data_IF_505454986045
#
_entry.id   IF_505454986045
#
_cell.length_a   1.000
_cell.length_b   1.000
_cell.length_c   1.000
_cell.angle_alpha   90.00
_cell.angle_beta   90.00
_cell.angle_gamma   90.00
#
_symmetry.space_group_name_H-M   'P 1'
#
loop_
_entity.id
_entity.type
_entity.pdbx_description
1 polymer ?
#
# COMPACT_ATOMS: atom_id res chain seq x y z
N UNK A 1 -10.31 -25.41 -11.57
CA UNK A 1 -11.39 -25.87 -12.34
C UNK A 1 -12.14 -25.01 -13.30
N UNK A 2 -11.66 -26.09 -14.59
CA UNK A 2 -12.20 -25.50 -15.88
C UNK A 2 -14.01 -25.96 -15.90
N UNK A 3 -14.58 -24.95 -15.32
CA UNK A 3 -16.15 -25.91 -16.06
C UNK A 3 -16.52 -25.53 -17.59
N UNK A 4 -16.77 -26.04 -18.55
CA UNK A 4 -17.40 -25.60 -19.89
C UNK A 4 -17.99 -25.07 -19.72
N UNK A 5 -18.19 -23.54 -20.31
CA UNK A 5 -19.20 -22.95 -20.29
C UNK A 5 -20.15 -23.26 -21.63
N UNK A 6 -21.46 -23.66 -21.50
CA UNK A 6 -22.26 -23.64 -23.00
C UNK A 6 -21.56 -22.65 -23.91
N UNK A 7 -21.50 -22.75 -24.77
CA UNK A 7 -21.48 -21.38 -26.43
C UNK A 7 -19.89 -21.47 -26.20
N UNK A 8 -18.83 -21.80 -25.43
CA UNK A 8 -18.02 -21.82 -25.54
C UNK A 8 -16.96 -21.02 -26.08
N UNK A 9 -15.85 -21.30 -26.37
CA UNK A 9 -14.87 -19.68 -27.24
C UNK A 9 -15.16 -18.86 -27.25
N UNK A 10 -16.14 -19.27 -28.79
CA UNK A 10 -16.91 -18.15 -29.13
C UNK A 10 -17.67 -16.95 -28.55
N UNK A 11 -18.34 -16.87 -27.19
CA UNK A 11 -19.12 -16.36 -26.33
C UNK A 11 -17.38 -15.94 -25.58
N UNK A 12 -16.75 -16.29 -25.10
CA UNK A 12 -15.45 -15.35 -24.08
C UNK A 12 -14.52 -14.58 -25.34
N UNK A 13 -14.48 -14.73 -26.30
CA UNK A 13 -13.81 -14.02 -27.76
C UNK A 13 -14.67 -12.37 -27.65
N UNK A 14 -15.99 -12.95 -27.74
CA UNK A 14 -17.19 -11.91 -28.08
C UNK A 14 -16.93 -11.19 -26.45
N UNK A 15 -16.99 -11.65 -25.34
CA UNK A 15 -16.90 -10.70 -23.81
C UNK A 15 -15.54 -9.65 -24.17
N UNK A 16 -14.20 -10.55 -24.72
CA UNK A 16 -13.28 -9.69 -24.74
C UNK A 16 -13.38 -8.44 -25.67
N UNK A 17 -13.91 -8.70 -27.08
CA UNK A 17 -14.20 -7.41 -27.94
C UNK A 17 -14.79 -6.76 -27.07
N UNK A 18 -16.32 -6.82 -26.57
CA UNK A 18 -17.04 -5.85 -25.79
C UNK A 18 -16.22 -5.14 -24.51
N UNK A 19 -15.43 -6.25 -24.12
CA UNK A 19 -14.53 -5.13 -23.04
C UNK A 19 -13.97 -4.10 -23.67
N UNK A 20 -12.79 -4.67 -25.10
CA UNK A 20 -12.20 -3.74 -25.29
C UNK A 20 -13.04 -2.65 -25.64
N UNK A 21 -14.09 -2.56 -26.11
CA UNK A 21 -15.27 -1.68 -27.13
C UNK A 21 -15.32 -0.61 -25.59
N UNK A 22 -15.89 -1.53 -24.28
CA UNK A 22 -16.26 -0.51 -23.28
C UNK A 22 -15.19 0.35 -22.55
N UNK A 23 -13.90 -0.09 -22.63
CA UNK A 23 -12.64 0.18 -22.42
C UNK A 23 -12.42 1.62 -23.30
N UNK A 24 -12.23 1.39 -24.61
CA UNK A 24 -12.61 2.56 -25.36
C UNK A 24 -13.22 3.72 -25.26
N UNK A 25 -14.45 3.08 -24.80
CA UNK A 25 -15.41 4.31 -25.01
C UNK A 25 -15.95 4.97 -25.93
N UNK A 26 -16.56 5.95 -26.00
CA UNK A 26 -17.11 6.80 -27.17
C UNK A 26 -15.58 7.14 -28.23
N UNK A 27 -15.92 6.63 -29.36
CA UNK A 27 -14.25 7.08 -30.32
C UNK A 27 -14.31 8.79 -30.94
N UNK A 28 -15.46 9.00 -30.62
CA UNK A 28 -15.48 11.21 -30.49
C UNK A 28 -14.44 11.38 -29.50
N UNK A 29 -14.42 10.70 -28.37
CA UNK A 29 -13.55 11.72 -27.29
C UNK A 29 -12.48 10.86 -27.30
N UNK A 30 -11.26 11.85 -27.68
CA UNK A 30 -9.82 11.42 -27.63
C UNK A 30 -9.41 10.07 -26.05
N UNK A 31 -8.83 9.34 -26.64
CA UNK A 31 -7.90 8.78 -25.48
C UNK A 31 -6.92 9.03 -24.46
N UNK A 32 -7.27 9.03 -23.33
CA UNK A 32 -5.83 9.64 -22.28
C UNK A 32 -4.60 8.53 -22.94
N UNK A 33 -3.77 9.87 -22.99
CA UNK A 33 -1.89 9.18 -23.29
C UNK A 33 -1.44 8.96 -21.77
N UNK A 34 -0.47 7.99 -22.31
CA UNK A 34 0.27 7.18 -20.91
C UNK A 34 0.98 8.16 -20.05
N UNK A 35 0.75 9.56 -20.39
CA UNK A 35 1.86 10.54 -20.04
C UNK A 35 0.87 11.68 -19.22
N UNK A 36 -0.51 11.63 -19.34
CA UNK A 36 -1.63 11.73 -19.14
C UNK A 36 -1.88 11.35 -17.98
N UNK A 37 -1.66 10.18 -18.06
CA UNK A 37 -2.30 9.01 -16.69
C UNK A 37 -1.06 9.50 -15.63
N UNK A 38 0.03 9.04 -16.59
CA UNK A 38 1.53 9.31 -15.36
C UNK A 38 1.71 10.53 -15.13
N UNK A 39 1.12 11.82 -15.35
CA UNK A 39 1.20 13.07 -14.53
C UNK A 39 -0.07 13.38 -14.04
N UNK A 40 -1.37 13.20 -13.89
CA UNK A 40 -2.27 13.80 -13.61
C UNK A 40 -2.97 12.88 -12.34
N UNK A 41 -2.65 11.46 -12.69
CA UNK A 41 -2.89 10.55 -11.63
C UNK A 41 -2.21 9.85 -10.64
N UNK A 42 -1.20 10.86 -10.23
CA UNK A 42 0.26 10.22 -9.68
C UNK A 42 -0.09 9.44 -8.91
N UNK A 43 -1.17 9.70 -8.01
CA UNK A 43 -1.30 9.34 -6.55
C UNK A 43 -2.20 7.39 -6.82
N UNK A 44 -2.75 7.23 -7.62
CA UNK A 44 -3.49 5.87 -8.43
C UNK A 44 -1.89 5.25 -9.12
N UNK A 45 -1.10 5.95 -9.55
CA UNK A 45 0.34 5.69 -10.17
C UNK A 45 0.90 5.01 -9.33
N UNK A 46 1.35 5.59 -7.91
CA UNK A 46 2.12 5.27 -7.23
C UNK A 46 1.37 4.30 -5.90
N UNK A 47 0.15 4.30 -6.16
CA UNK A 47 -0.88 2.95 -5.56
C UNK A 47 -0.06 1.63 -5.93
N UNK A 48 -0.77 1.60 -7.47
CA UNK A 48 -0.24 0.61 -8.76
C UNK A 48 1.36 -0.02 -8.39
N UNK A 49 1.89 0.75 -8.03
CA UNK A 49 3.42 0.79 -8.18
C UNK A 49 4.05 -0.33 -6.42
N UNK A 50 2.87 0.34 -5.62
CA UNK A 50 3.42 -0.19 -4.19
C UNK A 50 2.90 -1.20 -4.26
N UNK A 51 1.06 -1.65 -4.10
CA UNK A 51 1.05 -2.74 -4.10
C UNK A 51 0.94 -4.02 -5.53
N UNK A 52 1.44 -3.65 -6.22
CA UNK A 52 1.99 -4.40 -7.15
C UNK A 52 3.47 -4.68 -7.04
N UNK A 53 4.23 -4.39 -6.07
CA UNK A 53 5.73 -4.24 -5.97
C UNK A 53 6.42 -4.40 -7.20
N UNK A 54 6.43 -3.25 -8.14
CA UNK A 54 6.94 -3.03 -8.99
C UNK A 54 7.24 -1.30 -9.44
N UNK A 55 8.53 -1.04 -9.32
CA UNK A 55 8.60 1.05 -9.22
C UNK A 55 8.65 1.32 -10.88
N UNK A 56 7.54 1.46 -11.47
CA UNK A 56 7.72 1.55 -12.87
C UNK A 56 6.67 2.48 -13.20
N UNK A 57 6.43 3.68 -13.17
CA UNK A 57 5.10 4.52 -13.66
C UNK A 57 4.65 4.85 -15.07
N UNK A 58 5.63 4.31 -15.63
CA UNK A 58 5.07 3.79 -17.24
C UNK A 58 4.60 2.87 -17.07
N UNK A 59 4.65 1.59 -16.46
CA UNK A 59 3.63 0.60 -16.76
C UNK A 59 2.80 0.43 -16.01
N UNK A 60 3.13 1.44 -14.92
CA UNK A 60 1.52 1.16 -13.81
C UNK A 60 0.61 1.97 -14.57
N UNK A 61 0.84 3.17 -15.47
CA UNK A 61 0.36 4.15 -16.12
C UNK A 61 -0.33 3.38 -17.02
N UNK A 62 0.21 2.35 -17.98
CA UNK A 62 -0.34 1.27 -18.68
C UNK A 62 -1.37 -0.01 -18.05
N UNK A 63 -0.88 0.04 -17.06
CA UNK A 63 -1.96 -1.08 -16.55
C UNK A 63 -3.33 -0.24 -16.11
N UNK A 64 -3.28 1.22 -15.41
CA UNK A 64 -4.60 1.84 -14.80
C UNK A 64 -5.07 2.21 -16.07
N UNK A 65 -4.69 2.05 -17.15
CA UNK A 65 -5.34 2.61 -18.89
C UNK A 65 -6.10 1.31 -19.57
N UNK A 66 -5.14 0.16 -19.19
CA UNK A 66 -5.64 -1.32 -19.84
C UNK A 66 -6.48 -1.60 -18.44
N UNK A 67 -6.60 -1.51 -16.84
CA UNK A 67 -7.85 -1.56 -16.05
C UNK A 67 -9.02 -0.99 -16.48
N UNK A 68 -9.26 0.31 -17.48
CA UNK A 68 -10.07 1.44 -17.53
C UNK A 68 -10.00 2.10 -15.98
N UNK A 69 -8.99 2.09 -15.39
CA UNK A 69 -9.34 2.99 -14.27
C UNK A 69 -9.13 1.95 -12.60
N UNK A 70 -9.70 1.05 -13.29
CA UNK A 70 -9.38 -0.41 -11.90
C UNK A 70 -8.55 -0.36 -11.06
N UNK A 71 -8.12 0.02 -9.72
CA UNK A 71 -6.98 0.15 -9.30
C UNK A 71 -6.46 -1.35 -9.18
N UNK A 72 -7.40 -2.45 -8.29
CA UNK A 72 -7.33 -4.08 -8.36
C UNK A 72 -6.63 -4.67 -9.38
N UNK A 73 -7.53 -4.56 -10.57
CA UNK A 73 -7.05 -4.90 -11.42
C UNK A 73 -5.76 -4.43 -12.40
N UNK A 74 -5.41 -2.99 -11.98
CA UNK A 74 -4.08 -2.69 -12.30
C UNK A 74 -2.69 -3.28 -12.03
N UNK A 75 -3.41 -3.61 -10.44
CA UNK A 75 -1.85 -4.20 -9.40
C UNK A 75 -1.94 -5.37 -9.96
N UNK A 76 -2.87 -6.13 -10.34
CA UNK A 76 -2.77 -7.84 -10.43
C UNK A 76 -1.93 -7.94 -12.28
N UNK A 77 -2.76 -7.12 -12.92
CA UNK A 77 -1.74 -7.15 -14.26
C UNK A 77 -0.22 -6.61 -14.23
N UNK A 78 -0.02 -5.44 -12.52
CA UNK A 78 1.08 -4.79 -13.00
C UNK A 78 2.35 -6.46 -11.99
N UNK A 79 1.41 -7.12 -10.94
CA UNK A 79 2.12 -8.43 -10.34
C UNK A 79 2.70 -9.70 -11.73
N UNK A 80 1.71 -9.78 -12.59
CA UNK A 80 1.43 -10.56 -13.58
C UNK A 80 2.69 -10.18 -14.42
N UNK A 81 2.99 -9.24 -14.76
CA UNK A 81 3.59 -8.51 -15.53
C UNK A 81 5.23 -8.76 -15.11
N UNK A 82 5.59 -8.13 -13.97
CA UNK A 82 6.80 -8.36 -12.98
C UNK A 82 7.23 -9.85 -12.71
N UNK A 83 6.13 -10.96 -13.02
CA UNK A 83 6.47 -12.31 -12.76
C UNK A 83 7.36 -12.95 -13.86
N UNK A 84 7.21 -12.21 -14.98
CA UNK A 84 8.09 -12.22 -16.29
C UNK A 84 9.22 -11.49 -16.23
N UNK A 85 9.70 -10.89 -15.52
CA UNK A 85 10.84 -10.05 -15.79
C UNK A 85 12.14 -10.91 -14.88
N UNK A 86 13.38 -11.39 -15.19
CA UNK A 86 14.37 -11.78 -14.31
C UNK A 86 14.72 -10.90 -13.31
N UNK A 87 14.94 -11.50 -12.64
CA UNK A 87 16.20 -10.82 -11.47
C UNK A 87 17.57 -10.51 -11.55
N UNK A 88 17.83 -9.62 -12.03
CA UNK A 88 19.43 -9.56 -12.41
C UNK A 88 20.48 -9.15 -11.27
N UNK A 89 19.62 -8.54 -9.64
CA UNK A 89 20.11 -8.46 -8.41
C UNK A 89 19.50 -8.03 -7.65
N UNK A 90 20.32 -8.02 -6.45
CA UNK A 90 19.33 -7.07 -4.98
C UNK A 90 20.19 -5.77 -5.36
N UNK A 91 19.54 -4.36 -5.10
CA UNK A 91 20.14 -2.74 -4.44
C UNK A 91 20.60 -3.37 -2.75
N UNK A 92 21.79 -2.66 -2.72
CA UNK A 92 21.94 -2.44 -1.60
C UNK A 92 20.94 -1.55 -0.86
N UNK A 93 20.84 -1.58 0.69
CA UNK A 93 19.88 -0.98 1.10
C UNK A 93 19.63 0.38 0.71
N UNK A 94 18.96 1.02 1.02
CA UNK A 94 18.47 2.19 -0.01
C UNK A 94 18.44 2.87 1.94
N UNK A 95 19.65 4.45 1.59
CA UNK A 95 19.53 5.38 2.23
C UNK A 95 18.67 6.32 2.53
N UNK A 96 17.27 6.25 3.24
CA UNK A 96 16.60 7.06 3.34
C UNK A 96 17.10 8.61 3.98
N UNK A 97 18.25 8.48 4.40
CA UNK A 97 18.72 9.61 5.19
C UNK A 97 19.14 10.55 4.37
N UNK A 98 20.01 9.97 3.17
CA UNK A 98 20.31 11.04 1.85
C UNK A 98 19.10 11.04 1.03
N UNK A 99 17.64 11.12 0.99
CA UNK A 99 16.63 11.28 0.62
C UNK A 99 16.45 12.87 0.18
N UNK A 100 16.49 13.20 -1.37
CA UNK A 100 16.01 14.21 -1.91
C UNK A 100 14.64 15.20 -1.83
N UNK A 101 14.49 15.80 0.10
CA UNK A 101 13.15 15.65 -0.05
C UNK A 101 12.55 16.58 -0.41
N UNK A 102 10.91 16.20 -0.56
CA UNK A 102 10.62 17.17 -1.54
C UNK A 102 9.09 17.61 -0.41
N UNK A 103 9.01 17.07 0.09
CA UNK A 103 7.73 17.00 1.37
C UNK A 103 8.42 16.50 3.00
N UNK A 104 8.28 17.58 3.99
CA UNK A 104 8.57 16.90 5.55
C UNK A 104 7.80 17.52 6.44
N UNK A 105 6.98 17.04 7.04
CA UNK A 105 6.05 17.15 8.42
C UNK A 105 6.64 16.35 9.51
N UNK A 106 6.23 16.92 10.37
CA UNK A 106 6.66 16.61 12.15
C UNK A 106 4.88 17.69 12.29
N UNK A 107 4.51 16.31 13.10
CA UNK A 107 3.74 16.36 14.22
C UNK A 107 4.26 16.67 15.57
N UNK A 108 5.71 15.98 15.85
CA UNK A 108 6.20 16.46 17.00
C UNK A 108 6.98 17.24 17.92
N UNK A 109 7.15 18.26 17.10
CA UNK A 109 8.42 19.15 17.00
C UNK A 109 8.07 20.97 16.06
N UNK A 110 7.73 22.08 16.76
CA UNK A 110 7.36 23.30 15.45
C UNK A 110 8.20 23.52 14.72
N UNK A 111 9.71 23.33 15.48
CA UNK A 111 10.89 24.12 14.54
C UNK A 111 11.91 22.73 14.70
N UNK A 112 11.81 22.75 13.26
CA UNK A 112 13.12 21.30 13.05
C UNK A 112 14.33 21.72 12.38
N UNK A 113 15.31 20.87 12.57
CA UNK A 113 16.55 21.04 11.59
C UNK A 113 16.17 20.58 10.14
N UNK A 114 16.30 22.04 8.90
CA UNK A 114 16.05 21.76 8.11
C UNK A 114 14.35 22.27 7.83
N UNK A 115 14.21 22.72 8.54
CA UNK A 115 12.23 23.47 8.61
C UNK A 115 11.30 21.91 8.12
N UNK A 116 10.07 22.23 8.36
CA UNK A 116 9.07 21.56 7.91
C UNK A 116 8.91 22.23 6.32
N UNK A 117 8.47 21.05 5.21
CA UNK A 117 8.10 21.52 4.21
C UNK A 117 7.16 21.07 3.55
N UNK A 118 6.21 21.93 2.99
CA UNK A 118 4.93 21.46 2.98
C UNK A 118 4.13 20.91 1.56
N UNK A 119 5.37 21.21 0.69
CA UNK A 119 5.23 20.61 -0.85
C UNK A 119 3.51 20.28 -1.11
N UNK A 120 3.06 20.00 -2.21
CA UNK A 120 1.81 19.70 -2.58
C UNK A 120 1.25 19.18 -1.63
N UNK A 121 0.06 19.65 -1.34
CA UNK A 121 -0.73 18.51 -0.28
C UNK A 121 -2.13 19.17 -0.23
N UNK A 122 -3.24 18.32 0.17
CA UNK A 122 -4.93 18.39 0.10
C UNK A 122 -5.07 18.64 1.73
N UNK A 123 -4.51 18.79 2.58
CA UNK A 123 -4.18 19.40 4.27
C UNK A 123 -5.21 20.63 4.32
N UNK A 124 -4.47 21.42 3.31
CA UNK A 124 -4.93 22.57 3.84
C UNK A 124 -6.18 23.38 2.48
N UNK A 125 -6.50 22.44 1.75
CA UNK A 125 -7.71 22.83 1.01
C UNK A 125 -9.05 22.27 1.43
N UNK A 126 -10.05 23.03 1.02
CA UNK A 126 -11.41 23.10 2.11
C UNK A 126 -12.42 21.75 1.23
N UNK A 127 -11.38 20.86 0.48
CA UNK A 127 -12.10 19.31 0.09
C UNK A 127 -13.47 20.12 -0.66
N UNK A 128 -13.38 21.55 -1.43
CA UNK A 128 -14.64 21.47 -2.17
C UNK A 128 -14.65 21.61 -3.73
N UNK A 129 -15.32 20.96 -4.49
CA UNK A 129 -15.46 20.72 -5.72
C UNK A 129 -15.46 21.68 -6.86
N UNK A 130 -14.11 21.48 -7.66
CA UNK A 130 -13.22 22.76 -8.36
C UNK A 130 -14.00 22.41 -9.42
N UNK A 131 -14.96 23.54 -9.74
CA UNK A 131 -16.16 23.75 -11.46
C UNK A 131 -15.01 24.14 -12.62
N UNK A 132 -13.79 24.88 -12.23
CA UNK A 132 -13.21 25.90 -12.82
C UNK A 132 -12.52 24.33 -13.71
N UNK A 133 -12.20 23.18 -13.63
CA UNK A 133 -11.86 22.26 -14.18
C UNK A 133 -12.60 21.17 -14.95
N UNK A 134 -13.91 21.86 -14.84
CA UNK A 134 -15.06 21.61 -15.96
C UNK A 134 -14.81 22.17 -17.80
N UNK A 135 -13.78 23.15 -17.56
CA UNK A 135 -13.29 23.64 -18.88
C UNK A 135 -12.31 22.86 -19.53
N UNK A 136 -12.84 22.23 -20.84
CA UNK A 136 -11.90 21.93 -21.66
C UNK A 136 -10.58 22.46 -21.76
N UNK A 137 -8.95 22.50 -21.26
CA UNK A 137 -8.30 22.85 -21.78
C UNK A 137 -7.92 22.95 -23.30
N UNK A 138 -8.60 22.07 -24.61
CA UNK A 138 -8.42 22.02 -25.26
C UNK A 138 -8.02 23.04 -25.81
N UNK A 139 -6.84 24.28 -26.33
CA UNK A 139 -5.56 25.27 -26.89
C UNK A 139 -5.66 26.18 -25.75
N UNK A 140 -5.64 25.53 -24.85
CA UNK A 140 -4.62 26.75 -23.74
C UNK A 140 -2.88 26.20 -23.68
N UNK A 141 -2.32 27.46 -24.01
CA UNK A 141 -0.82 27.25 -23.63
C UNK A 141 -0.64 26.94 -22.42
N UNK A 142 0.52 26.22 -21.90
CA UNK A 142 1.23 26.05 -20.58
C UNK A 142 0.74 27.36 -19.66
N UNK A 143 0.04 27.17 -18.60
CA UNK A 143 0.30 28.48 -17.92
C UNK A 143 1.20 28.90 -17.09
N UNK A 144 2.11 30.22 -17.33
CA UNK A 144 3.55 30.67 -16.86
C UNK A 144 3.72 30.43 -15.76
N UNK A 145 2.54 29.70 -14.44
CA UNK A 145 3.09 29.57 -12.87
C UNK A 145 3.49 27.95 -13.18
N UNK A 146 3.54 27.12 -14.23
CA UNK A 146 4.44 26.00 -14.56
C UNK A 146 5.92 26.42 -14.63
N UNK A 147 6.46 27.25 -15.45
CA UNK A 147 7.74 27.80 -15.02
C UNK A 147 8.39 28.30 -13.61
N UNK A 148 7.19 29.10 -13.12
CA UNK A 148 8.22 29.33 -11.89
C UNK A 148 8.17 28.50 -10.86
N UNK A 149 7.55 27.21 -10.96
CA UNK A 149 7.33 26.02 -10.03
C UNK A 149 8.70 25.42 -10.19
N UNK A 150 9.20 25.38 -11.22
CA UNK A 150 10.63 24.47 -11.64
C UNK A 150 11.08 25.30 -11.00
N UNK A 151 11.33 26.58 -10.69
CA UNK A 151 12.29 27.45 -10.21
C UNK A 151 12.28 26.88 -8.91
N UNK A 152 10.78 27.25 -8.03
CA UNK A 152 11.07 27.55 -6.63
C UNK A 152 11.38 25.52 -6.49
N UNK A 153 11.45 24.75 -7.09
CA UNK A 153 11.93 23.45 -6.60
C UNK A 153 13.42 23.26 -6.51
N UNK A 154 14.06 23.97 -7.23
CA UNK A 154 15.56 24.06 -6.42
C UNK A 154 16.17 24.71 -5.10
N UNK A 155 15.04 24.89 -4.43
CA UNK A 155 15.61 25.56 -3.20
C UNK A 155 15.00 24.37 -2.14
N UNK A 156 15.18 22.85 -2.89
CA UNK A 156 14.90 21.70 -1.74
C UNK A 156 16.16 21.55 -0.85
N UNK A 157 16.28 21.07 0.12
CA UNK A 157 17.53 21.63 1.12
C UNK A 157 17.95 20.53 0.67
N UNK A 158 19.28 20.55 -0.10
CA UNK A 158 19.99 19.67 -0.40
C UNK A 158 21.31 19.52 0.60
N UNK A 159 21.09 18.11 1.32
CA UNK A 159 22.00 17.25 2.23
C UNK A 159 21.03 16.62 3.13
N UNK A 160 21.67 15.66 3.92
CA UNK A 160 21.16 14.87 4.94
C UNK A 160 20.72 15.34 6.06
N UNK A 161 19.44 15.45 5.99
CA UNK A 161 18.68 16.05 7.71
C UNK A 161 18.29 15.00 8.37
N UNK A 162 18.60 15.58 9.66
CA UNK A 162 18.17 14.20 10.91
C UNK A 162 16.95 14.49 10.83
N UNK A 163 17.13 12.98 10.68
CA UNK A 163 15.32 12.40 11.35
C UNK A 163 14.65 12.91 12.95
N UNK A 164 14.04 13.46 12.81
CA UNK A 164 13.00 13.66 14.20
C UNK A 164 13.11 13.05 15.21
N UNK A 165 12.94 11.24 14.44
CA UNK A 165 12.79 10.36 15.59
C UNK A 165 14.55 10.67 16.10
N UNK A 166 15.43 10.93 15.50
CA UNK A 166 17.00 11.07 16.14
C UNK A 166 17.33 11.91 16.83
N UNK A 167 16.66 13.03 17.14
CA UNK A 167 16.30 13.78 17.91
C UNK A 167 15.32 13.76 19.44
N UNK A 168 14.54 12.96 19.05
CA UNK A 168 13.71 12.18 20.24
C UNK A 168 14.71 11.08 20.92
N UNK A 169 15.66 10.49 20.25
CA UNK A 169 16.33 9.39 20.75
C UNK A 169 17.46 10.19 21.60
N UNK A 170 17.95 11.27 21.41
CA UNK A 170 19.09 12.12 22.53
C UNK A 170 18.66 12.01 23.84
N UNK A 171 17.11 11.94 24.04
CA UNK A 171 16.97 11.55 25.80
C UNK A 171 16.82 10.34 26.08
N UNK A 172 17.30 9.57 25.41
CA UNK A 172 16.81 7.92 25.95
C UNK A 172 15.44 7.88 25.80
N UNK A 173 15.03 8.26 25.51
CA UNK A 173 13.25 8.44 25.30
C UNK A 173 12.41 7.72 24.34
N UNK A 174 13.31 6.85 23.38
CA UNK A 174 12.56 6.57 21.97
C UNK A 174 13.52 4.95 22.18
N UNK A 175 12.21 4.11 21.74
CA UNK A 175 12.73 2.49 21.78
C UNK A 175 14.06 2.66 20.46
N UNK A 176 15.33 1.42 20.63
CA UNK A 176 16.42 1.95 19.87
C UNK A 176 16.34 0.50 18.76
N UNK A 177 16.40 0.87 17.64
CA UNK A 177 16.73 -0.43 16.45
C UNK A 177 18.18 -0.43 16.17
N UNK A 178 18.66 -1.65 17.10
CA UNK A 178 20.10 -2.32 16.16
C UNK A 178 20.26 -2.11 14.92
N UNK A 179 21.03 -1.42 13.85
CA UNK A 179 21.35 -1.80 12.77
C UNK A 179 21.76 -3.16 12.46
N UNK A 180 21.22 -4.15 11.90
CA UNK A 180 21.23 -5.52 11.59
C UNK A 180 23.16 -5.36 11.11
N UNK A 181 24.20 -6.71 11.78
CA UNK A 181 24.94 -6.24 11.24
C UNK A 181 25.47 -7.10 9.67
N UNK A 182 25.93 -6.72 8.80
CA UNK A 182 25.99 -7.68 7.61
C UNK A 182 24.95 -7.02 6.90
N UNK A 183 24.57 -7.69 5.53
CA UNK A 183 23.51 -8.15 4.96
C UNK A 183 22.64 -8.87 4.99
N UNK A 184 21.22 -8.72 5.72
CA UNK A 184 20.69 -10.07 6.11
C UNK A 184 19.97 -10.00 4.81
N UNK A 185 19.94 -11.42 4.04
CA UNK A 185 18.63 -11.43 2.53
C UNK A 185 17.19 -11.73 3.77
N UNK A 186 16.80 -10.49 2.92
CA UNK A 186 15.27 -10.79 3.90
C UNK A 186 14.77 -11.86 2.81
N UNK A 187 13.51 -12.06 3.46
CA UNK A 187 12.38 -13.44 2.97
C UNK A 187 11.41 -12.38 1.90
N UNK A 188 11.99 -12.92 0.29
CA UNK A 188 10.85 -11.92 -0.63
C UNK A 188 9.42 -12.77 -0.84
N UNK A 189 8.47 -12.03 -0.37
CA UNK A 189 7.19 -12.28 -0.38
C UNK A 189 6.74 -11.98 -2.53
N UNK A 190 7.88 -11.54 -2.88
CA UNK A 190 7.10 -11.78 -4.54
C UNK A 190 7.45 -12.98 -5.01
N UNK A 191 8.31 -13.67 -4.38
CA UNK A 191 8.84 -15.52 -4.78
C UNK A 191 8.58 -16.59 -3.79
N UNK A 192 8.62 -16.12 -2.25
CA UNK A 192 8.02 -17.50 -1.57
C UNK A 192 6.46 -16.78 -0.69
N UNK A 193 5.90 -17.97 -0.39
CA UNK A 193 4.77 -17.84 0.37
C UNK A 193 4.79 -17.19 1.91
N UNK A 194 4.08 -16.37 1.86
CA UNK A 194 4.15 -16.01 3.19
C UNK A 194 4.22 -17.18 4.60
N UNK A 195 4.90 -16.97 5.63
CA UNK A 195 4.60 -17.91 7.08
C UNK A 195 5.04 -17.30 8.37
N UNK A 196 4.16 -18.02 8.80
CA UNK A 196 3.57 -17.39 10.00
C UNK A 196 4.89 -18.21 11.43
N UNK A 197 5.46 -17.49 12.34
CA UNK A 197 5.62 -16.44 12.40
C UNK A 197 6.28 -15.60 11.23
N UNK A 198 5.90 -14.42 10.95
CA UNK A 198 6.84 -13.52 10.35
C UNK A 198 7.23 -12.68 11.09
N UNK A 199 8.69 -12.35 10.63
CA UNK A 199 9.82 -11.23 11.10
C UNK A 199 9.04 -9.92 10.35
N UNK A 200 9.54 -8.98 11.43
CA UNK A 200 9.26 -7.29 11.02
C UNK A 200 9.27 -7.07 9.40
N UNK A 201 10.78 -7.77 8.89
CA UNK A 201 10.56 -7.25 7.57
C UNK A 201 10.09 -7.94 6.72
N UNK A 202 9.34 -8.96 6.54
CA UNK A 202 8.58 -9.72 6.27
C UNK A 202 7.04 -8.94 6.23
N UNK A 203 6.73 -8.51 8.00
CA UNK A 203 5.22 -7.76 7.78
C UNK A 203 5.68 -6.73 7.08
N UNK A 204 6.60 -5.75 7.24
CA UNK A 204 6.92 -4.39 6.10
C UNK A 204 6.40 -4.84 5.00
N UNK A 205 6.82 -6.07 4.37
CA UNK A 205 7.08 -6.38 3.08
C UNK A 205 5.30 -6.50 2.28
N UNK A 206 4.54 -7.21 3.38
CA UNK A 206 3.16 -7.62 3.28
C UNK A 206 2.24 -6.27 3.27
N UNK A 207 2.80 -6.08 4.43
CA UNK A 207 1.85 -4.35 4.95
C UNK A 207 1.90 -3.40 3.22
N UNK A 208 3.29 -3.57 2.67
CA UNK A 208 3.74 -2.38 1.46
C UNK A 208 2.71 -3.16 0.33
N UNK A 209 2.62 -4.17 0.33
CA UNK A 209 1.46 -4.99 -0.59
C UNK A 209 0.13 -4.98 -0.59
N UNK A 210 0.06 -4.39 0.29
CA UNK A 210 -1.63 -4.76 1.23
C UNK A 210 -1.93 -3.82 0.53
N UNK A 211 -3.87 -4.15 0.88
CA UNK A 211 -4.85 -2.76 -0.09
C UNK A 211 -4.49 -1.57 0.87
N UNK A 212 -4.33 -0.50 0.39
CA UNK A 212 -4.11 0.80 1.19
C UNK A 212 -5.51 0.94 2.02
N UNK A 213 -6.99 0.75 1.99
CA UNK A 213 -8.15 0.68 2.20
C UNK A 213 -8.41 -0.18 3.76
N UNK A 214 -7.70 -1.35 3.45
CA UNK A 214 -7.68 -2.08 4.55
C UNK A 214 -6.49 -1.68 5.64
N UNK A 215 -5.27 -1.50 5.05
CA UNK A 215 -4.22 -0.95 6.21
C UNK A 215 -5.06 0.15 6.53
N UNK A 216 -5.83 1.29 6.16
CA UNK A 216 -6.88 2.27 6.63
C UNK A 216 -7.07 1.86 8.04
N UNK A 217 -8.11 1.40 7.37
CA UNK A 217 -9.22 0.90 8.45
C UNK A 217 -8.64 0.06 9.60
N UNK A 218 -7.67 -1.00 9.27
CA UNK A 218 -6.84 -1.49 10.49
C UNK A 218 -6.35 -0.26 11.48
N UNK A 219 -5.40 0.18 10.71
CA UNK A 219 -4.87 1.85 11.08
C UNK A 219 -5.84 2.64 11.80
N UNK A 220 -6.94 3.20 11.19
CA UNK A 220 -7.87 3.61 12.46
C UNK A 220 -8.69 2.62 13.40
N UNK A 221 -8.83 1.06 13.60
CA UNK A 221 -9.43 0.61 14.26
C UNK A 221 -8.42 0.63 15.85
N UNK A 222 -7.07 1.43 15.20
CA UNK A 222 -6.49 0.96 16.38
C UNK A 222 -6.22 2.69 17.23
N UNK A 223 -6.90 3.44 16.59
CA UNK A 223 -7.30 5.16 17.16
C UNK A 223 -8.30 5.11 18.15
N UNK A 224 -9.52 4.65 17.32
CA UNK A 224 -10.66 4.93 17.77
C UNK A 224 -11.12 3.58 18.42
N UNK A 225 -10.73 2.52 18.64
CA UNK A 225 -11.67 1.59 20.00
C UNK A 225 -10.71 0.82 20.61
N UNK A 226 -9.27 0.71 20.62
CA UNK A 226 -8.34 -0.22 20.89
C UNK A 226 -7.38 0.62 21.70
N UNK A 227 -6.69 1.56 21.95
CA UNK A 227 -5.68 2.60 22.01
C UNK A 227 -6.30 3.08 23.07
N UNK A 228 -5.15 3.12 24.20
CA UNK A 228 -4.90 4.25 25.47
C UNK A 228 -3.91 5.33 25.54
N UNK A 229 -3.36 5.50 24.00
CA UNK A 229 -2.40 6.49 23.94
C UNK A 229 -2.37 7.09 22.01
N UNK A 230 -2.64 8.43 22.19
CA UNK A 230 -2.40 8.98 20.69
C UNK A 230 -1.03 9.24 20.25
N UNK A 231 -1.05 8.18 18.66
CA UNK A 231 0.24 8.18 18.16
C UNK A 231 0.26 9.74 17.67
N UNK A 232 1.29 9.99 17.06
CA UNK A 232 1.83 11.21 16.44
C UNK A 232 2.88 10.94 15.04
N UNK A 233 2.42 11.60 14.13
CA UNK A 233 3.47 11.76 13.25
C UNK A 233 5.18 12.34 13.31
N UNK A 234 5.62 11.71 13.82
CA UNK A 234 7.13 12.04 14.27
C UNK A 234 7.70 13.12 13.40
N UNK A 235 7.76 11.66 11.98
CA UNK A 235 8.36 12.54 10.96
C UNK A 235 7.80 11.71 9.13
N UNK A 236 7.07 12.59 8.41
CA UNK A 236 6.87 11.99 7.13
C UNK A 236 7.65 12.69 6.05
N UNK A 237 8.35 12.13 5.31
CA UNK A 237 9.19 12.62 4.05
C UNK A 237 8.25 11.90 2.74
N UNK A 238 8.62 12.48 1.85
CA UNK A 238 8.29 12.65 0.48
C UNK A 238 9.44 13.18 -0.61
N UNK A 239 10.05 12.36 -1.61
CA UNK A 239 10.97 12.90 -2.22
C UNK A 239 12.01 11.65 -2.59
N UNK A 240 12.82 11.81 -3.26
CA UNK A 240 13.31 10.78 -4.48
C UNK A 240 14.78 10.16 -3.61
N UNK A 241 15.68 9.25 -3.91
CA UNK A 241 16.22 8.47 -3.36
C UNK A 241 17.08 7.42 -4.26
N UNK A 242 18.43 7.69 -4.18
CA UNK A 242 18.95 6.60 -4.99
C UNK A 242 19.26 5.45 -4.81
N UNK A 243 19.32 4.41 -5.75
CA UNK A 243 19.37 2.94 -6.28
C UNK A 243 20.20 2.39 -6.23
N UNK A 244 21.40 1.60 -5.72
CA UNK A 244 22.54 1.59 -5.91
C UNK A 244 22.62 -0.08 -6.11
N UNK A 245 23.53 -0.65 -6.91
CA UNK A 245 23.81 -1.88 -7.06
C UNK A 245 25.43 -2.07 -6.37
N UNK A 246 25.50 -3.33 -6.34
CA UNK A 246 27.20 -3.65 -5.88
C UNK A 246 27.46 -4.63 -6.33
N UNK A 247 27.60 -5.18 -8.20
CA UNK A 247 27.96 -6.27 -8.72
C UNK A 247 28.81 -6.47 -8.13
N UNK A 248 29.17 -8.30 -8.21
CA UNK A 248 30.74 -8.66 -7.70
C UNK A 248 31.56 -8.73 -8.82
N UNK A 249 31.15 -8.24 -9.88
CA UNK A 249 32.18 -8.03 -10.93
C UNK A 249 32.72 -6.24 -11.21
N UNK A 250 32.56 -5.50 -9.99
CA UNK A 250 32.81 -4.45 -10.15
C UNK A 250 33.41 -4.13 -8.64
N UNK A 251 34.32 -3.56 -8.62
CA UNK A 251 35.16 -3.39 -7.23
C UNK A 251 34.53 -1.59 -6.46
N UNK A 252 33.56 -1.54 -7.03
CA UNK A 252 32.23 0.03 -6.44
C UNK A 252 31.06 -0.08 -7.31
N UNK A 253 30.24 0.38 -5.83
CA UNK A 253 29.02 0.45 -6.19
C UNK A 253 27.98 1.57 -7.41
N UNK A 254 27.36 1.21 -8.13
CA UNK A 254 26.91 1.69 -9.09
C UNK A 254 25.47 2.45 -8.90
N UNK A 255 25.35 3.73 -9.02
CA UNK A 255 23.58 4.54 -8.67
C UNK A 255 23.29 3.82 -10.27
N UNK A 256 22.23 3.27 -10.35
CA UNK A 256 21.36 2.75 -11.69
C UNK A 256 20.25 3.67 -11.77
N UNK A 257 20.10 4.91 -10.64
CA UNK A 257 19.02 5.83 -10.84
C UNK A 257 18.48 5.77 -9.59
N UNK A 258 17.00 7.41 -9.81
CA UNK A 258 16.35 7.44 -8.63
C UNK A 258 14.82 6.90 -8.63
N UNK A 259 14.53 6.33 -6.97
CA UNK A 259 12.82 6.24 -6.82
C UNK A 259 12.52 7.14 -5.85
N UNK A 260 11.08 7.69 -6.27
CA UNK A 260 10.29 8.64 -5.43
C UNK A 260 9.72 7.32 -4.58
N UNK A 261 9.89 7.77 -3.04
CA UNK A 261 9.39 7.38 -1.67
C UNK A 261 8.22 8.37 -1.11
N UNK A 262 7.57 7.45 -0.04
CA UNK A 262 6.97 8.22 0.99
C UNK A 262 7.27 7.35 2.07
N UNK A 263 7.97 8.03 3.22
CA UNK A 263 8.48 7.63 4.80
C UNK A 263 7.45 8.06 5.47
N UNK A 264 6.88 7.06 6.47
CA UNK A 264 6.67 7.82 7.68
C UNK A 264 6.93 6.79 8.41
N UNK A 265 7.19 8.00 9.96
CA UNK A 265 7.81 7.20 11.34
C UNK A 265 6.41 7.82 12.02
N UNK A 266 5.45 6.81 12.52
CA UNK A 266 4.59 7.16 13.35
C UNK A 266 5.50 6.56 15.17
N UNK A 267 5.22 7.97 16.11
CA UNK A 267 5.58 7.71 17.64
C UNK A 267 4.33 8.11 18.59
N UNK A 268 4.46 6.42 19.41
CA UNK A 268 3.12 6.12 20.59
C UNK A 268 3.95 6.19 22.03
N UNK A 269 3.62 6.69 22.80
CA UNK A 269 3.86 6.65 24.33
C UNK A 269 3.74 4.81 25.11
N UNK A 270 4.37 4.63 25.31
CA UNK A 270 4.27 3.33 25.79
C UNK A 270 4.47 3.49 26.81
N UNK A 271 3.64 2.99 27.82
CA UNK A 271 3.92 3.19 29.71
C UNK A 271 4.81 1.91 30.05
N UNK A 272 5.66 1.24 28.97
CA UNK A 272 6.14 0.02 29.87
C UNK A 272 5.13 -1.15 30.18
N UNK A 273 6.11 -2.51 29.89
CA UNK A 273 5.64 -3.80 30.16
C UNK A 273 6.26 -4.29 31.45
N UNK A 274 6.45 -5.64 31.51
CA UNK A 274 7.06 -6.31 32.68
C UNK A 274 8.96 -6.69 31.67
N UNK A 275 8.66 -6.16 30.81
CA UNK A 275 10.09 -6.85 29.68
C UNK A 275 10.77 -5.39 29.33
N UNK A 276 10.12 -3.94 29.55
CA UNK A 276 10.46 -3.29 28.28
C UNK A 276 10.00 -1.51 29.51
N UNK A 277 10.87 -0.44 29.56
CA UNK A 277 10.64 0.60 30.31
C UNK A 277 9.61 1.61 29.73
N UNK A 278 9.09 2.46 30.40
CA UNK A 278 8.65 2.80 29.80
C UNK A 278 8.78 4.36 28.54
N UNK A 279 8.78 4.49 27.18
CA UNK A 279 9.42 5.37 26.17
C UNK A 279 8.58 5.59 24.92
N UNK A 280 9.03 5.95 24.07
CA UNK A 280 8.10 5.70 22.57
C UNK A 280 8.44 5.07 21.69
N UNK A 281 7.69 4.34 21.88
CA UNK A 281 7.78 3.08 20.65
C UNK A 281 7.50 3.27 19.33
N UNK A 282 8.06 2.93 18.25
CA UNK A 282 7.86 3.34 16.91
C UNK A 282 7.19 2.57 15.73
N UNK A 283 6.37 2.90 15.03
CA UNK A 283 5.88 2.14 13.63
C UNK A 283 6.06 2.68 12.54
N UNK A 284 6.41 2.13 11.11
CA UNK A 284 7.50 2.83 10.20
C UNK A 284 6.32 2.02 9.22
N UNK A 285 6.45 2.76 8.19
CA UNK A 285 5.54 2.72 6.83
C UNK A 285 6.21 3.19 5.33
N UNK A 286 6.41 2.60 4.35
CA UNK A 286 7.29 2.96 3.36
C UNK A 286 6.56 2.42 1.91
N UNK A 287 6.33 3.65 1.15
CA UNK A 287 5.56 3.15 -0.05
C UNK A 287 5.97 3.75 -1.23
N UNK A 288 5.76 3.32 -2.02
CA UNK A 288 6.41 3.97 -3.83
C UNK A 288 5.49 5.20 -4.10
N UNK A 289 6.26 6.25 -4.32
CA UNK A 289 5.68 7.66 -5.02
C UNK A 289 5.22 7.96 -3.98
N UNK A 290 3.97 8.95 -4.09
CA UNK A 290 3.36 9.91 -3.24
C UNK A 290 2.16 9.32 -2.65
N UNK A 291 2.64 8.84 -1.39
CA UNK A 291 1.52 7.46 -0.51
C UNK A 291 1.55 7.99 0.35
N UNK A 292 1.23 9.03 1.25
CA UNK A 292 0.99 9.24 2.45
C UNK A 292 0.00 8.90 3.38
N UNK A 293 -0.70 8.40 3.11
CA UNK A 293 -2.21 7.74 3.87
C UNK A 293 -1.37 6.08 3.85
N UNK A 294 -1.30 5.17 2.53
CA UNK A 294 -0.48 4.31 2.68
C UNK A 294 0.59 4.15 3.91
N UNK A 295 2.07 5.05 3.72
CA UNK A 295 2.64 4.96 4.91
C UNK A 295 2.48 5.55 6.13
N UNK A 296 1.39 6.53 6.49
CA UNK A 296 0.77 6.46 8.33
C UNK A 296 0.05 5.20 8.32
N UNK A 297 -0.89 5.14 8.16
CA UNK A 297 -1.57 3.76 7.65
C UNK A 297 -0.64 2.26 7.89
N UNK A 298 0.19 2.06 7.23
CA UNK A 298 1.63 1.27 7.52
C UNK A 298 2.08 1.11 9.05
N UNK A 299 1.99 2.46 9.32
CA UNK A 299 3.16 2.91 10.40
C UNK A 299 2.17 2.21 11.80
N UNK A 300 1.01 2.82 12.11
CA UNK A 300 0.10 2.31 12.64
C UNK A 300 -0.11 0.53 12.76
N UNK A 301 -0.28 0.30 11.73
CA UNK A 301 -0.60 -1.49 12.17
C UNK A 301 0.68 -1.84 11.94
N UNK A 302 2.12 -1.44 11.60
CA UNK A 302 3.44 -2.31 11.94
C UNK A 302 3.70 -1.99 13.76
N UNK A 303 2.98 -1.00 14.59
CA UNK A 303 3.49 -0.76 15.75
C UNK A 303 2.39 -2.00 16.26
N UNK A 304 1.43 -1.56 15.95
CA UNK A 304 -0.10 -2.70 16.30
C UNK A 304 0.41 -3.82 16.71
N UNK A 305 0.81 -4.49 15.51
CA UNK A 305 1.63 -5.84 15.30
C UNK A 305 2.78 -6.11 16.01
N UNK A 306 3.32 -5.84 16.72
CA UNK A 306 4.30 -5.34 17.76
C UNK A 306 4.03 -5.14 19.37
N UNK A 307 2.43 -5.34 19.14
CA UNK A 307 2.14 -6.20 20.59
C UNK A 307 2.23 -6.63 21.78
N UNK A 308 2.75 -8.14 20.86
CA UNK A 308 3.71 -9.07 21.41
C UNK A 308 5.31 -9.09 21.48
N UNK A 309 5.57 -8.33 21.25
CA UNK A 309 7.75 -8.22 21.17
C UNK A 309 7.49 -6.99 22.57
N UNK A 310 6.43 -6.11 22.62
CA UNK A 310 6.41 -5.49 24.04
C UNK A 310 5.74 -5.61 25.17
N UNK A 311 5.22 -7.39 24.76
CA UNK A 311 4.91 -7.71 26.10
C UNK A 311 3.70 -6.83 26.46
N UNK A 312 2.78 -6.48 25.51
CA UNK A 312 1.24 -5.71 25.32
C UNK A 312 0.74 -6.92 25.09
N UNK A 313 -0.69 -7.20 25.52
CA UNK A 313 -2.12 -7.91 25.44
C UNK A 313 -2.12 -7.64 24.09
N UNK A 314 -2.89 -8.76 23.36
CA UNK A 314 -3.67 -8.96 22.04
C UNK A 314 -5.23 -8.73 22.31
N UNK A 315 -5.73 -7.66 21.98
CA UNK A 315 -7.05 -6.95 22.14
C UNK A 315 -7.30 -6.73 21.07
N UNK A 316 -7.05 -6.67 20.11
CA UNK A 316 -7.84 -6.13 18.62
C UNK A 316 -7.45 -7.12 17.75
N UNK A 317 -8.10 -6.93 16.13
CA UNK A 317 -7.69 -7.56 14.84
C UNK A 317 -6.11 -7.22 14.67
N UNK A 318 -6.42 -5.95 14.38
CA UNK A 318 -4.86 -4.73 14.20
C UNK A 318 -3.88 -5.67 14.91
N UNK A 319 -3.51 -6.12 15.92
CA UNK A 319 -2.93 -7.17 16.70
C UNK A 319 -2.44 -8.16 16.34
N UNK A 320 -3.16 -9.02 15.55
CA UNK A 320 -3.03 -10.29 14.90
C UNK A 320 -2.52 -10.38 13.52
N UNK A 321 -1.28 -10.71 14.09
CA UNK A 321 -0.39 -11.24 12.98
C UNK A 321 -1.21 -11.84 11.80
N UNK A 322 -1.58 -13.24 11.81
CA UNK A 322 -2.08 -14.07 11.01
C UNK A 322 -3.35 -13.23 10.33
N UNK A 323 -4.19 -12.46 11.09
CA UNK A 323 -5.15 -11.82 10.49
C UNK A 323 -5.19 -10.65 9.63
N UNK A 324 -4.33 -9.98 9.63
CA UNK A 324 -3.72 -8.53 9.20
C UNK A 324 -3.08 -9.01 7.87
N UNK A 325 -1.80 -10.10 8.04
CA UNK A 325 -1.03 -10.39 6.82
C UNK A 325 -2.02 -11.63 6.03
N UNK A 326 -2.72 -11.57 6.42
CA UNK A 326 -3.68 -13.23 5.63
C UNK A 326 -4.88 -12.06 4.78
N UNK A 327 -5.61 -10.97 5.25
CA UNK A 327 -6.52 -10.37 4.74
C UNK A 327 -5.90 -8.94 4.31
N UNK A 328 -4.90 -9.08 4.29
CA UNK A 328 -4.73 -7.34 3.82
C UNK A 328 -4.06 -7.29 1.88
N UNK A 329 -3.81 -8.43 1.46
CA UNK A 329 -3.68 -8.80 -0.15
C UNK A 329 -4.99 -8.54 -0.78
N UNK A 330 -5.39 -7.49 -2.07
CA UNK A 330 -6.67 -7.09 -2.07
C UNK A 330 -7.00 -7.87 -3.49
N UNK A 331 -5.91 -8.48 -4.31
CA UNK A 331 -5.63 -9.33 -4.99
C UNK A 331 -6.31 -11.35 -4.65
N UNK A 332 -5.78 -11.53 -3.43
CA UNK A 332 -5.89 -12.62 -2.45
C UNK A 332 -7.39 -12.66 -2.68
N UNK A 333 -8.19 -11.64 -2.11
CA UNK A 333 -9.54 -11.34 -1.64
C UNK A 333 -9.80 -11.19 -2.51
N UNK A 334 -9.98 -10.42 -3.61
CA UNK A 334 -10.69 -10.52 -4.99
C UNK A 334 -10.61 -11.71 -5.88
N UNK A 335 -9.73 -12.53 -6.05
CA UNK A 335 -9.61 -13.29 -6.41
C UNK A 335 -10.58 -14.62 -6.05
N UNK A 336 -10.47 -14.34 -4.30
CA UNK A 336 -11.70 -15.42 -4.19
C UNK A 336 -13.27 -15.16 -3.85
N UNK A 337 -13.26 -13.83 -3.48
CA UNK A 337 -14.45 -13.44 -3.94
C UNK A 337 -14.77 -13.43 -5.44
N UNK A 338 -14.67 -12.74 -6.36
CA UNK A 338 -14.99 -13.00 -7.60
C UNK A 338 -15.15 -14.32 -8.28
N UNK A 339 -14.03 -15.22 -7.40
CA UNK A 339 -14.37 -16.65 -8.07
C UNK A 339 -16.03 -17.31 -7.93
N UNK A 340 -16.36 -16.94 -6.89
CA UNK A 340 -17.85 -17.58 -6.30
C UNK A 340 -19.06 -17.14 -7.17
N UNK A 341 -18.90 -16.12 -8.29
CA UNK A 341 -19.48 -15.44 -9.54
C UNK A 341 -19.65 -16.93 -10.51
N UNK A 342 -18.52 -17.61 -10.39
CA UNK A 342 -18.40 -18.64 -11.60
C UNK A 342 -19.30 -19.69 -11.63
N UNK A 343 -19.48 -20.70 -12.31
CA UNK A 343 -20.21 -21.97 -12.31
C UNK A 343 -19.71 -22.56 -11.42
N UNK A 344 -20.97 -22.80 -10.22
CA UNK A 344 -20.70 -23.87 -8.88
C UNK A 344 -22.11 -24.74 -8.71
N UNK A 345 -22.80 -24.61 -10.12
CA UNK A 345 -24.28 -25.58 -9.76
C UNK A 345 -23.93 -26.84 -9.56
N UNK A 346 -23.14 -27.54 -9.35
CA UNK A 346 -22.84 -28.97 -9.09
C UNK A 346 -22.84 -29.08 -7.25
N UNK A 347 -21.94 -28.60 -6.90
CA UNK A 347 -21.70 -28.14 -5.79
C UNK A 347 -22.88 -27.58 -4.85
N UNK A 348 -23.50 -26.56 -5.93
CA UNK A 348 -24.77 -26.10 -5.35
C UNK A 348 -26.03 -26.91 -5.15
N UNK A 349 -26.32 -27.56 -6.24
CA UNK A 349 -27.17 -29.23 -6.33
C UNK A 349 -26.95 -30.02 -4.99
N UNK A 350 -25.37 -29.84 -4.58
CA UNK A 350 -25.32 -30.88 -3.50
C UNK A 350 -25.76 -30.41 -2.10
N UNK A 351 -25.34 -29.20 -1.65
CA UNK A 351 -25.89 -28.28 -0.80
C UNK A 351 -27.25 -28.52 -0.98
N UNK A 352 -27.70 -28.21 -1.54
CA UNK A 352 -29.28 -28.09 -2.01
C UNK A 352 -29.94 -29.56 -1.46
N UNK A 353 -29.52 -30.42 -1.80
CA UNK A 353 -29.91 -31.74 -1.09
C UNK A 353 -29.53 -31.96 -0.08
N UNK A 354 -28.64 -31.23 0.10
CA UNK A 354 -28.30 -31.94 2.22
C UNK A 354 -29.07 -30.75 2.81
N UNK A 355 -29.35 -29.33 2.08
CA UNK A 355 -30.29 -28.65 3.05
C UNK A 355 -31.82 -29.29 2.95
N UNK A 356 -32.22 -30.01 2.09
CA UNK A 356 -33.27 -30.79 2.46
C UNK A 356 -33.60 -31.82 3.20
N UNK A 357 -32.59 -32.64 3.34
CA UNK A 357 -32.38 -33.72 4.11
C UNK A 357 -32.48 -33.23 5.58
N UNK A 358 -31.54 -32.07 6.15
CA UNK A 358 -31.78 -31.32 7.47
C UNK A 358 -33.12 -31.23 7.69
N UNK A 359 -33.55 -30.27 6.81
CA UNK A 359 -35.22 -30.18 7.01
C UNK A 359 -36.02 -30.95 7.47
N UNK A 360 -36.15 -32.16 6.84
CA UNK A 360 -36.57 -33.24 7.06
C UNK A 360 -36.57 -33.89 8.40
N UNK A 361 -35.09 -34.07 8.57
CA UNK A 361 -34.79 -34.49 9.82
C UNK A 361 -35.32 -33.52 11.46
N UNK A 362 -35.56 -32.54 10.79
CA UNK A 362 -35.40 -31.47 11.92
C UNK A 362 -37.33 -31.29 12.03
N UNK A 363 -38.29 -31.39 11.25
CA UNK A 363 -39.09 -32.06 11.21
C UNK A 363 -40.07 -33.21 12.08
N UNK A 364 -39.06 -34.26 11.64
CA UNK A 364 -39.27 -35.00 12.65
C UNK A 364 -38.83 -35.09 14.20
N UNK A 365 -38.04 -34.36 14.05
CA UNK A 365 -37.73 -34.04 15.51
C UNK A 365 -38.63 -33.06 16.40
N UNK A 366 -39.30 -31.93 16.04
CA UNK A 366 -40.09 -31.39 16.18
C UNK A 366 -41.69 -32.30 16.96
N UNK A 367 -41.77 -32.18 18.06
CA UNK A 367 -43.01 -32.93 18.56
C UNK A 367 -44.04 -32.10 18.06
N UNK A 368 -45.07 -32.91 17.39
CA UNK A 368 -46.78 -32.26 17.12
C UNK A 368 -46.88 -31.80 18.47
N UNK A 369 -47.20 -30.14 18.33
CA UNK A 369 -47.61 -29.09 19.60
C UNK A 369 -49.11 -30.44 19.63
N UNK A 370 -49.84 -31.10 20.84
CA UNK A 370 -51.08 -31.64 20.64
C UNK A 370 -52.00 -30.09 20.54
N UNK A 371 -52.86 -30.15 19.94
CA UNK A 371 -53.82 -29.49 19.23
C UNK A 371 -55.04 -29.57 20.31
N UNK A 372 -55.54 -28.23 20.51
CA UNK A 372 -56.35 -28.82 22.13
C UNK A 372 -57.58 -29.14 21.76
#
# INVERSE_FOLDING_TARGET
MYVAVKGGETAILNSQKLLAEERRGDPAVPELSLAQIRQQLRLAVARVMTEGSLYDPDLAALALKQAAGDTVEAIFLLRAHRTTLPRLGYSVPLDTAGMTVLRRISATFKDLPGGQILGPTYDYTQRLLDFDLTFDPAGQAPSPAAAERAETAQDAAHGPTPSVVDLLDQEGLVETHPIPEGDPAPHDLTREPLRFPADRATRLQNLARGDEGFLLAMGYSTQRGYTHSHPFVGEIRFGTVDVVLAPEELDFPLSIGEIELTECQMVNQFAGSKTEPPQFTRGYGLAFGHSERKAMAMSLVDRALRAPELGEAVQSPAQMQEFVLSHSDNLEASGFVQHLKLPHYVDFQSELDLVRKMRAAQAQQTPKADAP
#
